data_IF_687787970425
#
_entry.id   IF_687787970425
#
_cell.length_a   1.000
_cell.length_b   1.000
_cell.length_c   1.000
_cell.angle_alpha   90.00
_cell.angle_beta   90.00
_cell.angle_gamma   90.00
#
_symmetry.space_group_name_H-M   'P 1'
#
loop_
_entity.id
_entity.type
_entity.pdbx_description
1 polymer ?
#
# COMPACT_ATOMS: atom_id res chain seq x y z
N UNK A 1 -7.97 -19.55 21.03
CA UNK A 1 -6.87 -19.89 20.83
C UNK A 1 -6.84 -18.60 21.67
N UNK A 2 -5.95 -18.12 22.38
CA UNK A 2 -5.27 -17.16 22.79
C UNK A 2 -4.97 -15.87 22.05
N UNK A 3 -5.39 -14.68 21.74
CA UNK A 3 -4.90 -13.58 21.23
C UNK A 3 -3.57 -13.54 21.45
N UNK A 4 -2.40 -13.75 20.51
CA UNK A 4 -0.98 -12.98 20.41
C UNK A 4 -1.30 -11.65 20.87
N UNK A 5 -0.61 -11.50 21.82
CA UNK A 5 -0.57 -10.16 22.22
C UNK A 5 1.38 -9.81 23.11
N UNK A 6 1.37 -8.34 22.35
CA UNK A 6 2.91 -8.20 22.96
C UNK A 6 2.75 -6.56 23.64
N UNK A 7 4.15 -5.87 23.22
CA UNK A 7 4.06 -3.85 23.95
C UNK A 7 4.39 -3.18 23.18
N UNK A 8 4.04 -1.88 23.09
CA UNK A 8 5.10 -1.40 22.36
C UNK A 8 6.51 -0.19 23.51
N UNK A 9 7.75 -1.34 22.95
CA UNK A 9 8.35 -0.74 23.96
C UNK A 9 9.00 0.59 23.87
N UNK A 10 9.31 1.00 22.53
CA UNK A 10 9.42 2.45 22.30
C UNK A 10 8.77 2.79 20.87
N UNK A 11 8.79 3.80 20.48
CA UNK A 11 8.42 4.76 19.27
C UNK A 11 9.53 5.56 18.79
N UNK A 12 9.67 5.63 17.61
CA UNK A 12 10.39 6.81 17.10
C UNK A 12 10.26 7.38 15.63
N UNK A 13 10.66 8.84 15.40
CA UNK A 13 10.75 9.24 14.28
C UNK A 13 11.21 10.08 14.11
N UNK A 14 11.93 10.67 12.22
CA UNK A 14 12.91 11.47 12.09
C UNK A 14 12.43 12.09 10.93
N UNK A 15 11.90 13.66 10.58
CA UNK A 15 11.82 14.36 10.00
C UNK A 15 12.99 14.64 8.67
N UNK A 16 14.01 14.48 9.09
CA UNK A 16 15.07 14.16 8.36
C UNK A 16 15.35 13.27 7.72
N UNK A 17 16.07 12.75 6.48
CA UNK A 17 16.43 11.30 5.81
C UNK A 17 18.08 11.36 6.47
N UNK A 18 17.59 10.20 7.49
CA UNK A 18 18.66 10.03 8.28
C UNK A 18 18.41 8.32 8.30
N UNK A 19 19.06 7.28 8.49
CA UNK A 19 18.95 6.17 8.88
C UNK A 19 17.71 5.95 10.11
N UNK A 20 18.59 6.23 11.63
CA UNK A 20 18.18 5.95 12.49
C UNK A 20 17.40 7.17 12.61
N UNK A 21 16.44 6.51 13.53
CA UNK A 21 15.08 7.31 14.18
C UNK A 21 15.36 7.85 15.48
N UNK A 22 15.51 9.36 16.13
CA UNK A 22 14.97 9.27 17.55
C UNK A 22 14.06 8.82 17.98
N UNK A 23 14.08 7.98 19.35
CA UNK A 23 13.32 7.81 20.37
C UNK A 23 12.26 8.91 20.36
N UNK A 24 11.25 9.00 20.74
CA UNK A 24 9.88 9.79 20.85
C UNK A 24 9.14 9.53 22.44
N UNK A 25 8.97 10.26 22.88
CA UNK A 25 7.67 10.33 24.08
C UNK A 25 6.31 9.55 23.12
N UNK A 26 5.75 9.51 22.21
CA UNK A 26 4.84 9.29 21.44
C UNK A 26 4.83 9.45 20.08
N UNK A 27 4.31 8.90 18.96
CA UNK A 27 3.99 9.10 17.71
C UNK A 27 2.61 8.96 17.31
N UNK A 28 2.44 9.78 16.74
CA UNK A 28 0.89 9.73 15.31
C UNK A 28 0.67 9.27 14.36
N UNK A 29 0.52 7.97 14.16
CA UNK A 29 -0.31 7.54 12.94
C UNK A 29 -1.38 8.85 12.13
N UNK A 30 -0.99 8.18 11.14
CA UNK A 30 -2.24 9.00 9.74
C UNK A 30 -2.66 7.97 8.79
N UNK A 31 -3.89 7.46 9.02
CA UNK A 31 -4.39 6.67 7.92
C UNK A 31 -4.13 6.50 6.19
N UNK A 32 -3.55 5.74 5.94
CA UNK A 32 -2.78 5.60 4.86
C UNK A 32 -1.92 6.59 4.14
N UNK A 33 -1.07 7.28 5.07
CA UNK A 33 0.12 8.14 4.93
C UNK A 33 1.43 7.85 5.89
N UNK A 34 0.91 7.53 6.92
CA UNK A 34 2.40 6.74 8.21
C UNK A 34 2.65 7.48 9.43
N UNK A 35 3.52 7.97 9.97
CA UNK A 35 3.70 8.09 10.98
C UNK A 35 3.83 10.19 10.88
N UNK A 36 3.26 11.25 11.55
CA UNK A 36 2.90 12.21 11.69
C UNK A 36 4.44 12.87 11.76
N UNK A 37 5.32 13.42 10.56
CA UNK A 37 6.44 13.85 10.73
C UNK A 37 7.54 13.14 10.23
N UNK A 38 7.08 11.92 9.68
CA UNK A 38 8.39 10.98 9.70
C UNK A 38 8.54 10.89 7.62
N UNK A 39 9.90 11.29 7.39
CA UNK A 39 10.45 11.59 6.04
C UNK A 39 9.68 10.88 4.94
N UNK A 40 9.36 9.17 5.74
CA UNK A 40 8.90 8.43 5.04
C UNK A 40 6.96 8.03 4.33
N UNK A 41 6.83 9.11 5.12
CA UNK A 41 5.45 9.07 5.47
C UNK A 41 4.96 9.58 4.03
N UNK A 42 3.78 9.32 3.10
CA UNK A 42 3.39 9.25 2.05
C UNK A 42 2.32 7.97 1.48
N UNK A 43 1.25 9.04 0.72
CA UNK A 43 0.49 7.87 -0.26
C UNK A 43 1.60 7.36 -1.07
N UNK A 44 2.06 7.53 -1.68
CA UNK A 44 2.92 7.18 -2.96
C UNK A 44 4.63 6.93 -2.39
N UNK A 45 5.17 6.27 -2.96
CA UNK A 45 6.54 5.78 -2.83
C UNK A 45 7.54 6.47 -2.95
N UNK A 46 8.14 7.49 -2.29
CA UNK A 46 9.30 8.27 -2.04
C UNK A 46 10.62 7.54 -2.34
N UNK A 47 10.73 6.62 -2.75
CA UNK A 47 12.79 5.86 -3.16
C UNK A 47 12.67 6.47 -4.28
N UNK A 48 13.85 7.44 -5.19
CA UNK A 48 13.96 7.65 -5.80
C UNK A 48 14.16 6.92 -6.93
N UNK A 49 14.72 5.60 -7.20
CA UNK A 49 14.49 4.57 -7.90
C UNK A 49 13.23 4.06 -8.15
N UNK A 50 12.38 3.91 -7.41
CA UNK A 50 10.80 3.68 -7.79
C UNK A 50 10.21 4.47 -8.42
N UNK A 51 10.42 5.77 -7.87
CA UNK A 51 9.52 6.92 -8.44
C UNK A 51 9.66 7.28 -9.81
N UNK A 52 11.15 6.71 -10.30
CA UNK A 52 11.65 6.72 -11.84
C UNK A 52 11.44 5.77 -12.58
N UNK A 53 10.80 4.71 -12.30
CA UNK A 53 9.77 3.45 -12.39
C UNK A 53 8.26 3.85 -12.88
N UNK A 54 7.40 4.44 -11.40
CA UNK A 54 6.42 4.57 -11.52
C UNK A 54 5.80 5.17 -10.21
N UNK A 55 5.84 6.99 -10.41
CA UNK A 55 5.19 7.43 -9.05
C UNK A 55 4.21 7.35 -8.27
N UNK A 56 3.19 6.85 -9.14
CA UNK A 56 1.96 6.08 -8.15
C UNK A 56 2.08 4.98 -7.71
N UNK A 57 2.67 4.53 -7.28
CA UNK A 57 3.17 2.85 -6.43
C UNK A 57 2.90 3.21 -5.15
N UNK A 58 1.34 2.75 -4.52
CA UNK A 58 0.92 2.62 -3.42
C UNK A 58 2.39 2.55 -2.38
N UNK A 59 2.69 3.36 -0.83
CA UNK A 59 3.24 3.23 -0.36
C UNK A 59 3.22 2.07 0.62
N UNK A 60 3.64 0.80 0.61
CA UNK A 60 3.35 -0.26 1.58
C UNK A 60 4.40 -0.03 3.12
N UNK A 61 5.20 1.26 2.76
CA UNK A 61 6.08 0.85 3.39
C UNK A 61 5.97 1.90 4.92
N UNK A 62 5.01 2.86 5.51
CA UNK A 62 4.45 3.28 5.71
C UNK A 62 4.83 3.65 7.27
N UNK A 63 5.07 2.73 7.77
CA UNK A 63 5.56 2.32 9.13
C UNK A 63 6.07 0.92 9.17
N UNK A 64 7.45 1.47 9.77
CA UNK A 64 8.61 -0.34 9.81
C UNK A 64 7.99 -0.87 11.52
N UNK A 65 8.27 -1.60 11.44
CA UNK A 65 8.25 -2.77 12.83
C UNK A 65 9.49 -3.22 13.13
N UNK A 66 9.89 -3.27 14.18
CA UNK A 66 10.87 -4.66 14.45
C UNK A 66 10.81 -4.90 15.75
N UNK A 67 10.81 -6.26 16.03
CA UNK A 67 11.12 -6.81 17.81
C UNK A 67 12.07 -6.71 18.17
N UNK A 68 12.42 -6.45 19.78
CA UNK A 68 13.72 -5.80 20.22
C UNK A 68 14.03 -7.35 20.72
N UNK A 69 13.71 -8.37 20.38
CA UNK A 69 14.17 -9.94 20.96
C UNK A 69 15.53 -9.54 19.78
N UNK A 70 14.87 -9.25 18.58
CA UNK A 70 16.68 -8.76 17.66
C UNK A 70 17.80 -8.22 18.41
N UNK A 71 17.97 -7.29 18.95
CA UNK A 71 18.88 -6.55 19.79
C UNK A 71 19.19 -6.84 20.42
N UNK A 72 18.64 -8.54 21.26
CA UNK A 72 19.08 -9.36 21.85
C UNK A 72 19.68 -10.21 21.66
N UNK A 73 19.60 -11.03 20.11
CA UNK A 73 19.80 -11.82 19.43
C UNK A 73 21.47 -10.84 19.08
N UNK A 74 21.43 -9.79 18.09
CA UNK A 74 22.67 -9.07 17.61
C UNK A 74 23.64 -8.33 18.46
N UNK A 75 23.14 -8.33 19.88
CA UNK A 75 23.53 -7.99 20.81
C UNK A 75 24.77 -8.87 21.88
N UNK A 76 23.94 -10.45 21.74
CA UNK A 76 25.04 -11.69 22.01
C UNK A 76 26.37 -11.48 20.92
N UNK A 77 25.80 -11.15 19.73
CA UNK A 77 26.69 -10.72 18.53
C UNK A 77 28.21 -10.26 18.71
N UNK A 78 27.68 -9.45 19.48
CA UNK A 78 29.01 -8.59 19.80
C UNK A 78 28.54 -6.78 19.59
N UNK A 79 26.79 -7.02 18.88
CA UNK A 79 26.75 -5.71 18.03
C UNK A 79 25.80 -4.64 18.86
N UNK A 80 25.63 -3.88 19.53
CA UNK A 80 25.49 -2.51 20.10
C UNK A 80 23.94 -1.91 19.55
N UNK A 81 23.09 -2.39 20.04
CA UNK A 81 22.07 -1.84 19.11
C UNK A 81 20.33 -1.39 19.24
N UNK A 82 20.22 -0.01 19.71
CA UNK A 82 19.02 0.61 20.03
C UNK A 82 18.11 0.52 19.76
N UNK A 83 16.27 1.10 20.00
CA UNK A 83 15.43 1.48 19.37
C UNK A 83 15.41 3.00 18.82
N UNK A 84 15.18 2.46 16.95
CA UNK A 84 15.26 3.77 16.44
C UNK A 84 16.70 3.40 15.24
N UNK A 85 17.47 2.84 16.36
CA UNK A 85 19.08 2.59 15.15
C UNK A 85 18.67 2.16 14.06
N UNK A 86 17.91 1.06 13.71
CA UNK A 86 17.28 0.04 12.41
C UNK A 86 16.56 1.35 11.03
N UNK A 87 16.25 1.96 11.79
CA UNK A 87 15.42 3.05 11.18
C UNK A 87 13.98 2.90 11.49
N UNK A 88 13.37 1.92 12.38
CA UNK A 88 11.85 1.50 12.78
C UNK A 88 11.39 2.49 13.09
N UNK A 89 9.71 3.03 13.36
CA UNK A 89 8.97 3.44 14.13
C UNK A 89 8.54 2.87 14.86
N UNK A 90 7.97 1.46 15.23
CA UNK A 90 8.19 1.42 16.15
C UNK A 90 8.97 -0.35 16.99
N UNK A 91 9.36 -0.37 17.88
CA UNK A 91 10.02 -1.25 18.64
C UNK A 91 8.56 -1.97 19.29
N UNK A 92 8.41 -3.03 18.98
CA UNK A 92 7.84 -3.85 20.00
C UNK A 92 8.16 -5.32 20.67
N UNK A 93 7.99 -5.68 21.60
CA UNK A 93 8.27 -6.82 22.88
C UNK A 93 7.31 -7.79 22.95
N UNK A 94 7.53 -9.02 22.89
CA UNK A 94 6.50 -10.39 22.91
C UNK A 94 5.89 -10.82 21.85
N UNK A 95 6.40 -10.25 20.61
CA UNK A 95 5.90 -10.56 19.30
C UNK A 95 6.70 -10.86 18.48
N UNK A 96 6.52 -12.24 17.53
CA UNK A 96 7.36 -12.78 16.66
C UNK A 96 6.63 -11.95 14.87
N UNK A 97 6.86 -10.77 15.15
CA UNK A 97 6.28 -10.12 13.55
C UNK A 97 6.66 -10.60 12.37
N UNK A 98 8.10 -11.23 12.07
CA UNK A 98 8.43 -11.91 10.99
C UNK A 98 7.74 -13.51 10.86
N UNK A 99 7.07 -13.73 11.61
CA UNK A 99 6.51 -15.09 11.36
C UNK A 99 4.56 -14.50 11.23
N UNK A 100 4.30 -13.66 11.59
CA UNK A 100 2.92 -13.35 11.73
C UNK A 100 2.39 -13.25 9.88
N UNK A 101 1.25 -13.58 9.83
CA UNK A 101 0.58 -13.46 8.13
C UNK A 101 0.68 -12.84 7.89
N UNK A 102 0.72 -12.01 6.46
CA UNK A 102 0.53 -11.27 5.48
C UNK A 102 -0.92 -10.70 5.90
N UNK A 103 -1.28 -9.42 5.74
CA UNK A 103 -2.78 -8.89 6.83
C UNK A 103 -3.08 -9.29 7.66
N UNK A 104 -1.98 -9.29 8.41
CA UNK A 104 -2.36 -9.28 10.15
C UNK A 104 -2.67 -7.55 10.58
N UNK A 105 -3.65 -7.37 11.19
CA UNK A 105 -3.97 -6.52 11.91
C UNK A 105 -3.48 -6.34 13.12
N UNK A 106 -2.65 -5.33 13.32
CA UNK A 106 -1.88 -5.01 14.64
C UNK A 106 -2.85 -3.19 15.29
N UNK A 107 -3.20 -3.60 16.69
CA UNK A 107 -3.57 -2.31 16.94
C UNK A 107 -3.15 -2.97 17.89
N UNK A 108 -2.92 -1.09 18.39
CA UNK A 108 -2.00 -0.02 19.53
C UNK A 108 -3.18 0.27 20.82
N UNK A 109 -3.04 0.16 22.14
CA UNK A 109 -3.28 0.96 22.79
C UNK A 109 -3.49 1.02 24.46
N UNK A 110 -4.07 1.45 25.27
CA UNK A 110 -4.03 1.06 26.95
C UNK A 110 -4.12 -0.35 27.32
N UNK A 111 -2.90 -0.68 28.23
CA UNK A 111 -3.25 -2.52 28.79
C UNK A 111 -4.67 -2.49 29.13
N UNK A 112 -5.68 -1.48 29.72
CA UNK A 112 -7.31 -1.92 29.61
C UNK A 112 -8.32 -1.40 28.50
N UNK A 113 -7.53 -1.52 27.28
CA UNK A 113 -8.50 -1.05 26.48
C UNK A 113 -8.99 -2.37 25.26
N UNK A 114 -9.35 -3.65 26.23
CA UNK A 114 -10.60 -4.53 25.41
C UNK A 114 -11.81 -4.15 25.81
N UNK A 115 -12.23 -3.41 24.61
CA UNK A 115 -13.69 -3.31 24.03
C UNK A 115 -14.77 -3.86 25.68
N UNK A 116 -15.12 -3.61 26.76
CA UNK A 116 -15.77 -4.14 27.41
C UNK A 116 -16.28 -3.42 28.82
N UNK A 117 -17.61 -2.87 28.30
CA UNK A 117 -18.62 -1.93 28.90
C UNK A 117 -18.46 -1.63 30.62
N UNK A 118 -17.99 -0.04 30.39
CA UNK A 118 -18.44 0.99 31.73
C UNK A 118 -18.64 1.91 30.82
N UNK A 119 -19.70 2.75 31.17
CA UNK A 119 -19.82 3.93 31.17
C UNK A 119 -19.65 4.47 32.61
N UNK A 120 -18.92 5.54 32.57
CA UNK A 120 -18.97 7.07 33.55
C UNK A 120 -19.08 7.88 33.20
N UNK A 121 -20.65 8.18 33.79
CA UNK A 121 -21.07 8.92 33.84
C UNK A 121 -20.61 10.16 34.92
N UNK A 122 -20.21 10.99 34.85
CA UNK A 122 -19.45 12.26 35.57
C UNK A 122 -19.91 11.85 37.47
N UNK A 123 -19.09 12.53 38.11
CA UNK A 123 -18.59 13.36 39.30
C UNK A 123 -17.71 14.09 39.82
N UNK A 124 -17.37 14.85 40.00
CA UNK A 124 -16.46 16.16 40.45
C UNK A 124 -16.54 16.14 41.51
N UNK A 125 -15.22 16.19 42.53
CA UNK A 125 -15.61 16.89 43.89
C UNK A 125 -13.56 16.11 44.52
N UNK A 126 -12.41 17.37 44.25
CA UNK A 126 -12.22 18.06 44.98
C UNK A 126 -11.82 18.24 46.46
N UNK A 127 -10.86 18.67 46.67
CA UNK A 127 -9.79 19.26 47.71
C UNK A 127 -9.13 18.15 48.53
N UNK A 128 -8.10 18.55 49.08
CA UNK A 128 -7.54 19.87 49.38
C UNK A 128 -6.06 19.72 49.82
N UNK A 129 -4.73 20.65 49.52
CA UNK A 129 -3.58 20.44 50.23
C UNK A 129 -3.08 20.80 49.63
N UNK A 130 -2.20 22.83 49.72
CA UNK A 130 -1.05 23.36 49.44
C UNK A 130 0.03 23.16 50.03
N UNK A 131 1.12 23.52 49.51
CA UNK A 131 2.69 24.12 50.12
C UNK A 131 3.25 23.97 49.20
N UNK A 132 4.11 24.97 48.55
CA UNK A 132 4.30 26.63 48.47
C UNK A 132 5.36 27.13 48.40
N UNK A 133 5.83 27.31 47.49
CA UNK A 133 6.98 28.48 47.01
C UNK A 133 7.53 28.92 45.41
N UNK A 134 6.86 29.84 45.00
CA UNK A 134 7.62 31.09 44.43
C UNK A 134 7.93 30.74 43.11
N UNK A 135 7.84 30.95 41.90
CA UNK A 135 7.94 32.42 40.91
C UNK A 135 9.15 32.53 40.58
N UNK A 136 8.49 33.06 39.07
CA UNK A 136 9.47 33.58 38.29
C UNK A 136 8.59 33.88 36.70
N UNK A 137 7.97 35.13 36.59
CA UNK A 137 8.08 35.77 35.39
C UNK A 137 7.17 35.55 34.07
N UNK A 138 6.11 36.28 34.51
CA UNK A 138 5.25 36.15 33.04
C UNK A 138 5.70 37.15 31.98
N UNK A 139 5.28 36.31 30.73
CA UNK A 139 4.27 37.54 29.73
C UNK A 139 4.19 36.68 28.79
N UNK A 140 3.15 37.09 28.20
CA UNK A 140 1.91 36.14 26.92
C UNK A 140 1.81 37.07 25.77
N UNK A 141 1.70 36.11 24.55
CA UNK A 141 1.45 36.46 23.24
C UNK A 141 1.58 35.43 22.19
N UNK A 142 0.78 34.82 21.40
CA UNK A 142 -0.45 35.17 21.03
C UNK A 142 -0.97 33.69 20.06
N UNK A 143 -1.90 32.75 20.28
CA UNK A 143 -1.89 32.02 19.49
C UNK A 143 -2.54 32.49 17.84
N UNK A 144 -1.59 32.11 16.92
CA UNK A 144 -1.82 32.24 15.62
C UNK A 144 -2.20 30.72 14.85
N UNK A 145 -3.54 30.58 14.98
CA UNK A 145 -3.71 29.09 14.02
C UNK A 145 -2.93 29.79 12.17
N UNK A 146 -2.02 28.95 11.80
CA UNK A 146 -1.51 28.91 10.99
C UNK A 146 -2.21 27.88 9.12
N UNK A 147 -2.87 27.57 9.16
CA UNK A 147 -3.72 27.21 8.25
C UNK A 147 -2.47 27.38 6.94
N UNK A 148 -1.36 25.88 6.65
CA UNK A 148 -0.71 25.93 5.72
C UNK A 148 -1.31 25.76 4.65
N UNK A 149 -1.86 26.31 3.62
CA UNK A 149 -2.42 26.04 2.15
C UNK A 149 -1.10 25.61 1.08
N UNK A 150 -1.60 24.67 0.69
CA UNK A 150 -0.09 23.87 -0.64
C UNK A 150 -0.59 24.28 -1.71
N UNK A 151 0.41 25.33 -2.68
CA UNK A 151 0.14 25.55 -3.83
C UNK A 151 -0.07 24.73 -4.77
N UNK A 152 -1.62 25.41 -5.31
CA UNK A 152 -2.35 24.56 -6.82
C UNK A 152 -0.94 24.69 -7.64
N UNK A 153 -0.83 23.57 -8.57
CA UNK A 153 0.25 24.25 -9.73
C UNK A 153 -0.80 24.24 -10.99
N UNK A 154 -0.49 25.52 -11.48
CA UNK A 154 -0.96 25.78 -12.65
C UNK A 154 -0.04 24.97 -13.60
N UNK A 155 -1.43 24.48 -14.97
CA UNK A 155 -1.06 24.39 -16.18
C UNK A 155 -0.37 25.24 -17.14
N UNK A 156 0.56 24.91 -17.69
CA UNK A 156 1.34 25.24 -18.79
C UNK A 156 1.33 24.58 -20.43
N UNK A 157 -0.23 25.02 -20.90
CA UNK A 157 0.11 24.82 -21.86
C UNK A 157 1.04 25.11 -23.46
N UNK A 158 2.01 24.64 -24.34
CA UNK A 158 2.72 25.58 -25.29
C UNK A 158 2.22 24.92 -26.52
N UNK A 159 0.98 25.81 -27.05
CA UNK A 159 1.13 25.92 -28.43
C UNK A 159 2.72 26.32 -29.54
N UNK A 160 2.71 25.61 -30.28
CA UNK A 160 4.07 26.04 -31.22
C UNK A 160 3.66 25.16 -32.85
N UNK A 161 3.33 26.31 -33.54
CA UNK A 161 3.20 25.97 -35.00
C UNK A 161 4.40 25.78 -35.95
N UNK A 162 4.06 25.02 -37.17
CA UNK A 162 5.13 24.61 -37.71
C UNK A 162 5.83 25.65 -38.47
N UNK A 163 6.97 25.59 -39.40
CA UNK A 163 7.30 26.14 -40.78
C UNK A 163 8.43 24.87 -41.19
N UNK A 164 7.84 24.94 -42.51
CA UNK A 164 8.45 23.77 -43.53
C UNK A 164 9.68 25.01 -44.35
N UNK A 165 10.46 23.93 -44.66
CA UNK A 165 11.47 24.13 -45.86
C UNK A 165 11.87 23.16 -46.43
N UNK A 166 11.57 22.84 -47.80
CA UNK A 166 11.78 21.64 -48.72
C UNK A 166 13.55 22.35 -49.12
N UNK A 167 14.29 21.11 -49.01
CA UNK A 167 15.02 21.73 -50.02
C UNK A 167 15.60 19.87 -50.32
N UNK A 168 16.42 19.38 -51.72
CA UNK A 168 16.61 17.90 -52.32
C UNK A 168 17.56 17.63 -52.13
N UNK A 169 17.17 15.66 -52.24
CA UNK A 169 17.96 15.07 -53.04
C UNK A 169 18.91 13.44 -52.21
N UNK A 170 18.50 12.71 -53.29
CA UNK A 170 19.26 11.68 -52.97
C UNK A 170 18.47 10.15 -52.23
N UNK A 171 18.41 9.12 -53.63
CA UNK A 171 18.33 7.65 -53.40
C UNK A 171 18.93 6.84 -52.24
N UNK A 172 18.53 6.32 -51.94
CA UNK A 172 19.22 4.54 -51.92
C UNK A 172 18.85 3.56 -50.48
N UNK A 173 17.93 2.41 -50.86
CA UNK A 173 18.47 1.30 -50.17
C UNK A 173 17.41 1.30 -48.62
N UNK A 174 16.31 -0.16 -48.49
CA UNK A 174 16.44 -0.83 -48.02
C UNK A 174 16.75 -0.57 -46.30
N UNK A 175 15.60 -0.64 -45.31
CA UNK A 175 15.72 -0.93 -44.17
C UNK A 175 14.26 -0.77 -43.18
N UNK A 176 13.74 -2.07 -42.54
CA UNK A 176 12.41 -2.23 -42.22
C UNK A 176 11.68 -1.72 -41.24
N UNK A 177 10.78 -1.23 -41.47
CA UNK A 177 9.92 -0.79 -40.11
C UNK A 177 9.12 -1.89 -39.28
N UNK A 178 9.44 -1.63 -37.89
CA UNK A 178 9.02 -2.51 -36.98
C UNK A 178 7.20 -2.37 -36.73
N UNK A 179 7.02 -3.02 -36.86
CA UNK A 179 5.17 -2.87 -36.20
C UNK A 179 4.35 -2.05 -36.07
N UNK A 180 3.21 -1.85 -36.65
CA UNK A 180 1.89 -1.19 -36.57
C UNK A 180 1.13 -2.30 -35.62
N UNK A 181 0.49 -2.04 -34.44
CA UNK A 181 -0.60 -3.08 -33.97
C UNK A 181 -1.79 -2.63 -35.15
N UNK A 182 -1.54 -4.33 -35.95
CA UNK A 182 -3.24 -4.44 -36.28
C UNK A 182 -4.09 -5.00 -35.20
N UNK A 183 -4.79 -3.82 -34.86
CA UNK A 183 -6.51 -3.69 -33.66
C UNK A 183 -6.65 -5.33 -34.32
N UNK A 184 -7.12 -5.73 -33.18
CA UNK A 184 -7.79 -7.40 -33.21
C UNK A 184 -9.31 -7.55 -33.80
N UNK A 185 -8.74 -7.39 -34.99
CA UNK A 185 -9.96 -8.38 -36.11
C UNK A 185 -10.27 -9.87 -35.19
N UNK A 186 -10.57 -9.81 -33.91
CA UNK A 186 -11.41 -11.23 -33.44
C UNK A 186 -12.00 -11.80 -34.75
N UNK A 187 -11.07 -12.64 -35.77
CA UNK A 187 -11.84 -13.33 -36.62
C UNK A 187 -13.09 -14.29 -36.31
N UNK A 188 -14.13 -14.36 -37.07
CA UNK A 188 -14.64 -15.68 -36.63
C UNK A 188 -14.34 -17.11 -36.94
N UNK A 189 -13.73 -17.34 -35.78
CA UNK A 189 -13.80 -18.96 -36.18
C UNK A 189 -14.86 -19.62 -35.95
N UNK A 190 -15.29 -20.43 -36.39
CA UNK A 190 -16.18 -21.87 -36.65
C UNK A 190 -16.65 -21.73 -38.03
N UNK A 191 -17.37 -23.43 -38.43
CA UNK A 191 -18.08 -23.31 -39.84
C UNK A 191 -18.68 -22.37 -40.51
N UNK A 192 -19.05 -21.09 -40.09
CA UNK A 192 -19.04 -20.17 -40.86
C UNK A 192 -18.46 -18.97 -41.53
N UNK A 193 -17.73 -18.70 -40.62
CA UNK A 193 -16.58 -18.17 -41.09
C UNK A 193 -15.27 -18.72 -42.30
N UNK A 194 -15.53 -20.19 -42.44
CA UNK A 194 -15.05 -21.11 -43.75
C UNK A 194 -15.66 -20.98 -44.75
N UNK A 195 -17.33 -20.62 -43.99
CA UNK A 195 -18.39 -21.12 -45.46
C UNK A 195 -18.23 -19.29 -45.94
N UNK A 196 -18.04 -18.31 -45.21
CA UNK A 196 -17.84 -16.72 -46.12
C UNK A 196 -16.15 -16.76 -46.47
N UNK A 197 -15.50 -17.13 -46.11
CA UNK A 197 -14.12 -17.35 -46.76
C UNK A 197 -14.22 -17.69 -48.12
N UNK A 198 -14.71 -19.03 -48.45
CA UNK A 198 -14.85 -19.73 -49.46
C UNK A 198 -16.03 -18.94 -50.40
N UNK A 199 -17.19 -18.80 -49.98
CA UNK A 199 -18.10 -17.97 -50.68
C UNK A 199 -17.14 -16.48 -51.41
N UNK A 200 -16.25 -15.84 -50.73
CA UNK A 200 -15.59 -14.57 -50.96
C UNK A 200 -14.82 -14.72 -52.09
N UNK A 201 -14.10 -15.85 -52.37
CA UNK A 201 -13.02 -16.93 -52.99
C UNK A 201 -13.59 -17.20 -54.31
N UNK A 202 -14.50 -17.53 -54.23
CA UNK A 202 -15.81 -18.21 -55.34
C UNK A 202 -16.19 -17.19 -56.44
N UNK A 203 -16.27 -17.46 -57.80
CA UNK A 203 -16.76 -16.78 -58.97
C UNK A 203 -18.06 -17.69 -58.94
N UNK A 204 -18.75 -16.53 -58.08
CA UNK A 204 -20.24 -16.97 -57.94
C UNK A 204 -20.98 -16.51 -59.26
N UNK A 205 -22.21 -16.91 -59.67
CA UNK A 205 -23.02 -16.43 -60.15
C UNK A 205 -24.06 -15.18 -59.38
N UNK A 206 -24.92 -14.34 -59.85
CA UNK A 206 -25.29 -12.69 -59.49
C UNK A 206 -26.36 -13.42 -58.43
N UNK A 207 -26.92 -14.55 -58.67
CA UNK A 207 -28.18 -14.60 -57.53
C UNK A 207 -27.61 -15.82 -56.92
N UNK A 208 -26.36 -16.13 -56.64
CA UNK A 208 -25.72 -16.71 -55.61
C UNK A 208 -25.14 -15.96 -54.65
N UNK A 209 -23.98 -14.69 -55.42
CA UNK A 209 -23.57 -13.93 -54.50
C UNK A 209 -24.78 -13.19 -53.99
N UNK A 210 -25.74 -12.85 -54.09
CA UNK A 210 -26.74 -11.79 -53.30
C UNK A 210 -27.18 -12.72 -52.01
N UNK A 211 -27.13 -14.07 -52.38
CA UNK A 211 -27.94 -15.45 -51.16
C UNK A 211 -26.71 -15.55 -50.10
N UNK A 212 -25.44 -15.70 -50.50
CA UNK A 212 -24.05 -15.34 -49.69
C UNK A 212 -23.78 -14.13 -48.65
N UNK A 213 -23.96 -12.97 -49.79
CA UNK A 213 -24.31 -11.63 -48.93
C UNK A 213 -25.77 -11.30 -47.61
N UNK A 214 -26.76 -12.27 -48.40
CA UNK A 214 -28.20 -12.36 -47.32
C UNK A 214 -27.95 -13.10 -45.97
N UNK A 215 -27.22 -14.22 -46.56
CA UNK A 215 -26.50 -15.04 -45.17
C UNK A 215 -25.44 -14.70 -43.97
N UNK A 216 -24.68 -14.07 -44.69
CA UNK A 216 -23.13 -13.10 -44.18
C UNK A 216 -24.32 -12.23 -43.28
N UNK A 217 -24.80 -11.33 -43.97
CA UNK A 217 -25.95 -10.36 -43.09
C UNK A 217 -26.30 -10.62 -41.87
N UNK A 218 -26.95 -11.80 -41.96
CA UNK A 218 -27.98 -12.45 -41.39
C UNK A 218 -26.95 -12.90 -39.98
N UNK A 219 -25.80 -13.66 -40.02
CA UNK A 219 -24.51 -13.82 -39.50
C UNK A 219 -24.47 -12.85 -38.51
N UNK A 220 -23.89 -11.73 -39.25
CA UNK A 220 -22.91 -10.83 -38.59
C UNK A 220 -24.06 -9.73 -37.99
N UNK A 221 -25.55 -9.50 -37.71
CA UNK A 221 -26.70 -9.60 -36.47
C UNK A 221 -26.84 -10.51 -35.85
N UNK A 222 -26.80 -11.75 -35.72
CA UNK A 222 -26.61 -12.79 -34.50
C UNK A 222 -25.23 -12.51 -33.66
N UNK A 223 -24.05 -11.76 -34.18
CA UNK A 223 -23.14 -11.95 -33.80
C UNK A 223 -22.84 -10.72 -32.99
N UNK A 224 -23.90 -9.93 -33.44
CA UNK A 224 -23.85 -8.48 -32.93
C UNK A 224 -24.72 -8.71 -31.55
N UNK A 225 -25.76 -9.06 -31.48
CA UNK A 225 -26.63 -9.63 -30.51
C UNK A 225 -25.79 -10.33 -29.27
N UNK A 226 -25.28 -11.13 -29.95
CA UNK A 226 -24.59 -12.19 -28.58
C UNK A 226 -23.59 -10.77 -28.33
N UNK A 227 -22.23 -10.40 -28.76
CA UNK A 227 -21.51 -9.27 -27.85
C UNK A 227 -22.71 -8.32 -27.13
N UNK A 228 -23.48 -8.24 -27.37
CA UNK A 228 -24.83 -7.46 -26.62
C UNK A 228 -24.85 -8.15 -25.52
N UNK A 229 -25.80 -9.18 -25.84
CA UNK A 229 -25.90 -10.18 -24.55
C UNK A 229 -24.61 -10.27 -23.16
N UNK A 230 -23.43 -10.50 -24.52
CA UNK A 230 -22.90 -10.46 -23.12
C UNK A 230 -22.07 -8.90 -22.58
N UNK A 231 -22.27 -8.16 -23.50
CA UNK A 231 -22.07 -6.92 -22.63
C UNK A 231 -22.92 -6.61 -21.14
N UNK A 232 -24.79 -7.05 -21.82
CA UNK A 232 -25.58 -6.91 -20.22
C UNK A 232 -25.20 -8.06 -19.26
N UNK A 233 -24.46 -8.91 -19.45
CA UNK A 233 -24.45 -9.70 -18.81
C UNK A 233 -23.34 -9.42 -17.74
N UNK A 234 -22.09 -9.10 -18.60
CA UNK A 234 -21.10 -8.22 -18.08
C UNK A 234 -21.30 -7.20 -16.74
N UNK A 235 -22.26 -5.91 -17.77
CA UNK A 235 -22.83 -5.42 -16.84
C UNK A 235 -23.27 -5.76 -15.56
N UNK A 236 -24.20 -6.58 -15.52
CA UNK A 236 -25.63 -7.18 -14.63
C UNK A 236 -24.20 -7.89 -13.47
N UNK A 237 -23.44 -8.15 -13.94
CA UNK A 237 -22.35 -9.04 -12.66
C UNK A 237 -21.21 -7.98 -11.81
N UNK A 238 -21.20 -6.45 -12.57
CA UNK A 238 -20.36 -5.55 -11.86
C UNK A 238 -21.17 -4.91 -11.22
N UNK A 239 -22.90 -4.68 -11.40
CA UNK A 239 -23.71 -3.99 -10.83
C UNK A 239 -24.30 -4.90 -9.66
N UNK A 240 -24.38 -6.26 -9.25
CA UNK A 240 -24.08 -7.13 -8.13
C UNK A 240 -23.64 -7.12 -7.44
N UNK A 241 -22.17 -7.08 -7.70
CA UNK A 241 -20.89 -7.15 -7.52
C UNK A 241 -20.75 -5.81 -6.36
N UNK A 242 -21.47 -4.37 -7.07
CA UNK A 242 -21.20 -3.05 -6.57
C UNK A 242 -22.09 -3.26 -5.21
N UNK A 243 -23.50 -3.86 -5.75
CA UNK A 243 -24.40 -4.06 -4.38
C UNK A 243 -24.08 -5.12 -3.01
N UNK A 244 -23.17 -5.87 -3.60
CA UNK A 244 -22.32 -6.51 -2.74
C UNK A 244 -21.76 -6.03 -1.48
N UNK A 245 -20.64 -5.13 -2.43
CA UNK A 245 -19.96 -4.59 -1.51
C UNK A 245 -20.48 -3.48 -0.74
N UNK A 246 -21.15 -2.90 -1.37
CA UNK A 246 -22.29 -1.70 -0.47
C UNK A 246 -23.06 -2.11 0.49
N UNK A 247 -23.23 -3.37 0.98
CA UNK A 247 -23.89 -4.09 1.66
C UNK A 247 -22.75 -4.46 2.44
N UNK A 248 -21.60 -4.95 2.47
CA UNK A 248 -20.88 -5.17 3.27
C UNK A 248 -20.32 -4.30 4.10
N UNK A 249 -20.10 -3.32 3.41
CA UNK A 249 -19.65 -1.43 4.03
C UNK A 249 -20.69 -1.22 4.79
N UNK A 250 -21.87 -1.07 4.64
CA UNK A 250 -22.93 -0.86 5.42
C UNK A 250 -23.26 -1.34 6.89
N UNK A 251 -22.61 -3.61 6.51
CA UNK A 251 -22.47 -4.42 8.03
C UNK A 251 -21.38 -4.09 8.60
N UNK A 252 -20.17 -3.43 7.96
CA UNK A 252 -19.18 -2.98 8.56
C UNK A 252 -19.54 -1.80 9.51
N UNK A 253 -19.97 -0.84 8.95
CA UNK A 253 -20.73 0.46 9.84
C UNK A 253 -21.36 -0.19 11.04
N UNK A 254 -21.87 -1.20 11.64
CA UNK A 254 -22.71 -1.40 12.63
C UNK A 254 -22.22 -2.30 13.40
N UNK A 255 -21.01 -3.01 13.07
CA UNK A 255 -20.19 -3.61 14.14
C UNK A 255 -19.25 -2.20 15.20
N UNK A 256 -19.30 -2.60 16.19
CA UNK A 256 -18.43 -2.46 17.88
C UNK A 256 -17.35 -1.73 17.20
N UNK A 257 -17.45 -0.59 16.73
CA UNK A 257 -15.77 0.07 16.22
C UNK A 257 -14.84 0.22 17.31
N UNK A 258 -13.43 -0.47 17.37
CA UNK A 258 -12.52 -0.47 17.99
C UNK A 258 -11.86 0.77 17.55
N UNK A 259 -11.43 1.69 18.37
CA UNK A 259 -11.54 3.49 18.44
C UNK A 259 -10.15 3.27 17.79
N UNK A 260 -9.00 2.31 18.21
CA UNK A 260 -7.90 2.23 18.68
C UNK A 260 -6.50 2.19 17.26
N UNK A 261 -5.52 3.14 17.50
CA UNK A 261 -5.35 2.87 16.24
C UNK A 261 -4.38 1.82 15.44
N UNK A 262 -4.41 1.31 14.19
CA UNK A 262 -4.06 -0.01 13.98
C UNK A 262 -3.39 0.10 12.39
N UNK A 263 -2.09 -0.58 12.10
CA UNK A 263 -2.09 -0.70 10.85
C UNK A 263 -1.88 -2.47 10.65
N UNK A 264 -1.94 -2.73 9.22
CA UNK A 264 -2.23 -3.91 8.28
C UNK A 264 -0.45 -4.07 8.05
N UNK A 265 -0.15 -5.03 8.08
CA UNK A 265 1.18 -6.04 7.78
C UNK A 265 1.16 -6.19 6.55
N UNK A 266 2.14 -5.63 5.98
CA UNK A 266 2.50 -5.61 4.43
C UNK A 266 3.35 -6.26 4.22
N UNK A 267 4.30 -6.70 4.52
CA UNK A 267 5.82 -7.95 4.18
C UNK A 267 6.55 -7.87 5.26
N UNK A 268 8.00 -8.49 4.84
CA UNK A 268 8.77 -8.39 5.06
C UNK A 268 9.88 -6.97 4.69
N UNK A 269 10.16 -6.18 6.10
CA UNK A 269 11.40 -5.51 5.69
C UNK A 269 12.98 -5.93 4.93
N UNK A 270 12.66 -4.94 3.76
CA UNK A 270 14.28 -5.82 3.47
C UNK A 270 15.42 -4.97 3.70
N UNK A 271 15.98 -5.86 4.33
CA UNK A 271 17.68 -5.26 4.82
C UNK A 271 18.62 -4.61 3.92
N UNK A 272 18.99 -3.70 4.23
CA UNK A 272 20.01 -3.00 3.23
C UNK A 272 21.32 -2.84 3.52
N UNK A 273 22.57 -2.01 2.73
CA UNK A 273 23.77 -1.46 3.01
C UNK A 273 23.88 -0.73 3.95
N UNK A 274 23.36 0.23 4.46
CA UNK A 274 22.87 0.85 5.30
C UNK A 274 22.96 0.73 6.43
N UNK A 275 22.41 -0.82 6.68
CA UNK A 275 22.63 -1.14 8.45
C UNK A 275 24.32 -1.59 8.54
N UNK A 276 25.08 -1.97 7.96
CA UNK A 276 26.37 -2.25 8.11
C UNK A 276 27.25 -0.46 7.97
N UNK A 277 26.51 0.45 7.31
CA UNK A 277 26.92 2.04 7.03
C UNK A 277 26.79 2.26 8.65
N UNK A 278 25.30 1.60 9.65
CA UNK A 278 25.47 2.10 10.93
C UNK A 278 26.26 1.30 12.31
N UNK A 279 26.36 0.15 11.39
CA UNK A 279 27.56 -0.66 12.60
C UNK A 279 28.27 -1.74 11.19
N UNK A 280 29.40 -1.92 11.08
CA UNK A 280 29.95 -2.67 10.02
C UNK A 280 29.75 -4.19 10.30
N UNK A 281 29.40 -5.30 9.88
CA UNK A 281 29.44 -6.74 10.02
C UNK A 281 27.74 -6.79 10.15
N UNK A 282 26.98 -5.94 10.48
CA UNK A 282 25.72 -5.98 10.91
C UNK A 282 24.31 -6.55 10.53
N UNK A 283 24.58 -6.22 8.68
CA UNK A 283 23.78 -6.98 7.88
C UNK A 283 23.57 -8.58 7.89
N UNK A 284 24.94 -9.16 8.08
CA UNK A 284 25.08 -10.71 7.81
C UNK A 284 24.42 -11.11 8.93
N UNK A 285 24.07 -10.52 10.06
CA UNK A 285 23.00 -11.30 11.48
C UNK A 285 21.70 -10.76 11.15
N UNK A 286 21.54 -9.78 10.31
CA UNK A 286 19.87 -9.56 10.18
C UNK A 286 19.14 -10.53 8.93
N UNK A 287 20.04 -11.10 8.47
CA UNK A 287 19.86 -11.93 6.79
C UNK A 287 20.34 -13.14 7.05
N UNK A 288 19.53 -14.15 7.37
CA UNK A 288 20.23 -15.35 7.52
C UNK A 288 19.46 -16.95 6.61
N UNK A 289 19.92 -17.91 6.53
CA UNK A 289 19.82 -18.91 5.90
C UNK A 289 18.78 -19.65 6.66
N UNK A 290 17.77 -19.98 6.51
CA UNK A 290 17.07 -21.10 7.18
C UNK A 290 18.01 -22.88 6.78
N UNK A 291 17.52 -23.85 7.97
CA UNK A 291 17.78 -25.33 7.55
C UNK A 291 17.79 -25.62 6.23
N UNK A 292 16.64 -25.11 5.49
CA UNK A 292 16.55 -25.57 3.80
C UNK A 292 16.78 -24.28 3.25
N UNK A 293 18.27 -23.60 3.50
CA UNK A 293 18.43 -22.92 3.00
C UNK A 293 17.47 -21.26 1.89
N UNK A 294 16.99 -21.37 2.64
CA UNK A 294 15.49 -20.01 2.50
C UNK A 294 16.33 -18.77 3.13
N UNK A 295 16.33 -17.88 2.65
CA UNK A 295 16.43 -16.45 3.27
C UNK A 295 14.92 -16.17 4.05
N UNK A 296 16.38 -15.75 5.20
CA UNK A 296 15.61 -15.27 6.73
C UNK A 296 15.42 -13.75 6.84
N UNK A 297 14.82 -12.60 6.75
CA UNK A 297 14.72 -11.54 7.32
C UNK A 297 14.41 -11.02 8.39
N UNK A 298 15.17 -10.71 9.30
CA UNK A 298 14.87 -10.71 10.83
C UNK A 298 14.65 -8.91 10.75
N UNK A 299 14.86 -8.07 10.28
CA UNK A 299 14.77 -6.71 10.70
C UNK A 299 13.57 -6.10 10.54
N UNK A 300 12.34 -7.06 10.71
CA UNK A 300 11.15 -6.78 11.00
C UNK A 300 10.33 -6.93 9.62
N UNK A 301 9.17 -5.44 9.98
CA UNK A 301 7.96 -5.66 8.97
C UNK A 301 7.80 -4.67 8.60
N UNK A 302 6.79 -4.51 7.55
CA UNK A 302 6.12 -3.23 6.72
C UNK A 302 5.07 -2.95 7.04
N UNK A 303 4.39 -1.80 7.47
CA UNK A 303 2.91 -2.50 7.83
C UNK A 303 2.38 -0.43 7.12
N UNK A 304 0.62 -0.81 6.77
CA UNK A 304 0.02 0.61 6.34
C UNK A 304 -0.75 0.72 6.98
N UNK A 305 -0.65 1.93 7.54
CA UNK A 305 -1.64 2.62 8.45
C UNK A 305 -3.58 2.30 8.04
N UNK A 306 -4.20 1.71 8.45
CA UNK A 306 -5.32 1.40 8.63
C UNK A 306 -6.21 2.49 9.40
N UNK A 307 -5.85 2.86 10.48
CA UNK A 307 -6.46 4.07 11.52
C UNK A 307 -5.60 4.74 12.05
N UNK A 308 -5.68 6.02 12.21
CA UNK A 308 -4.66 7.14 12.67
C UNK A 308 -4.61 6.92 14.27
N UNK A 309 -4.07 7.84 15.17
CA UNK A 309 -4.23 7.59 16.42
C UNK A 309 -2.68 7.98 17.27
N UNK A 310 -2.24 7.33 18.01
CA UNK A 310 -1.28 7.88 19.02
C UNK A 310 -0.98 6.64 19.27
N UNK A 311 0.93 6.36 19.18
CA UNK A 311 0.33 5.10 20.29
C UNK A 311 2.26 5.53 20.76
N UNK A 312 1.94 5.12 22.02
CA UNK A 312 3.27 5.42 23.23
C UNK A 312 3.40 4.26 23.47
N UNK A 313 5.28 4.02 23.90
CA UNK A 313 5.47 3.13 24.88
C UNK A 313 4.83 2.55 26.05
N UNK A 314 4.92 1.39 26.19
CA UNK A 314 3.51 0.94 27.02
C UNK A 314 2.61 0.19 26.30
N UNK A 315 2.08 0.93 25.27
CA UNK A 315 0.81 0.32 24.50
C UNK A 315 0.48 -1.34 24.31
N UNK A 316 -0.42 -1.92 24.91
CA UNK A 316 -0.69 -3.51 24.40
C UNK A 316 -0.77 -3.15 22.62
N UNK A 317 -0.23 -4.60 21.85
CA UNK A 317 -0.24 -4.58 20.86
C UNK A 317 -0.97 -5.98 20.85
N UNK A 318 -2.15 -5.79 20.17
CA UNK A 318 -3.18 -7.22 19.92
C UNK A 318 -2.97 -7.72 18.42
N UNK A 319 -3.03 -8.71 18.44
CA UNK A 319 -3.25 -8.97 16.88
C UNK A 319 -4.57 -9.90 16.62
N UNK A 320 -4.61 -9.56 15.50
CA UNK A 320 -5.68 -9.97 14.74
C UNK A 320 -5.49 -10.62 13.41
N UNK A 321 -5.29 -11.68 12.99
CA UNK A 321 -4.92 -12.82 12.34
C UNK A 321 -6.02 -12.47 10.81
N UNK A 322 -5.70 -12.50 9.62
CA UNK A 322 -6.66 -12.71 8.60
C UNK A 322 -7.17 -13.91 8.52
N UNK A 323 -8.64 -13.83 7.80
CA UNK A 323 -9.11 -15.17 7.60
C UNK A 323 -8.22 -16.13 7.14
N UNK A 324 -8.70 -17.40 7.13
CA UNK A 324 -7.86 -18.66 6.54
C UNK A 324 -8.04 -18.59 5.15
N UNK A 325 -7.00 -19.46 4.34
CA UNK A 325 -5.89 -20.02 4.88
C UNK A 325 -4.74 -18.32 5.19
N UNK A 326 -3.89 -18.46 5.86
CA UNK A 326 -2.77 -17.84 6.18
C UNK A 326 -1.80 -17.99 4.79
N UNK A 327 -1.34 -16.80 4.60
CA UNK A 327 0.09 -16.63 3.85
C UNK A 327 1.21 -15.95 3.94
N UNK A 328 2.18 -16.63 4.22
CA UNK A 328 3.80 -16.04 4.51
C UNK A 328 4.12 -14.57 4.18
N UNK A 329 4.75 -13.86 4.90
CA UNK A 329 4.98 -12.59 4.75
C UNK A 329 6.29 -12.72 3.55
N UNK A 330 6.15 -11.40 2.23
CA UNK A 330 6.68 -11.22 1.31
C UNK A 330 7.72 -10.20 1.42
N UNK A 331 8.90 -10.11 1.00
CA UNK A 331 9.77 -9.14 0.86
C UNK A 331 8.90 -7.52 0.66
N UNK A 332 9.22 -6.28 1.16
CA UNK A 332 8.11 -5.73 0.04
C UNK A 332 9.25 -4.21 -0.17
#
# INVERSE_FOLDING_TARGET
>A
MEAQQGTVAAVSCNDTYAFTKPVRDEIVLIAGVGVKGDVHAGVYVKHRGRVRNDPTQPNFRQVHLIQQELFGEVGEKGYDVAAGDLGENVTTSGLDLIRLPVGTILRFGPAGGVAGAAGAGGAAAAGAGAAGAKAGGAMAAGAAEQTLAWPRDRGAGVTGQATASRADGGAEAAGEPVGAAADGQAGVVGPLAAVLEVAAAARLDQETARSAVAVAAAAARELARERELARERDQARERDQARERDQALGQASDREHDSRPAVVVAGLRNPCAQINGFRDGLLKEVIEKDASGNVVRKAGVMAVVLRGGVIRPGDVVTVELPPLPHAPLERV
#
